data_IF_180533054050
#
_entry.id   IF_180533054050
#
_cell.length_a   1.000
_cell.length_b   1.000
_cell.length_c   1.000
_cell.angle_alpha   90.00
_cell.angle_beta   90.00
_cell.angle_gamma   90.00
#
_symmetry.space_group_name_H-M   'P 1'
#
loop_
_entity.id
_entity.type
_entity.pdbx_description
1 polymer ?
#
# COMPACT_ATOMS: atom_id res chain seq x y z
N UNK A 1 19.15 7.92 -9.83
CA UNK A 1 19.87 8.92 -10.49
C UNK A 1 20.87 7.81 -10.69
N UNK A 2 21.39 7.18 -11.48
CA UNK A 2 22.16 6.03 -11.97
C UNK A 2 23.67 6.40 -12.72
N UNK A 3 24.47 6.03 -11.56
CA UNK A 3 25.84 6.64 -11.89
C UNK A 3 26.48 5.81 -12.56
N UNK A 4 25.92 4.96 -14.01
CA UNK A 4 26.50 3.74 -14.59
C UNK A 4 26.83 4.51 -16.07
N UNK A 5 27.18 5.42 -16.10
CA UNK A 5 27.47 6.08 -17.50
C UNK A 5 28.80 6.25 -17.45
N UNK A 6 29.51 5.75 -16.63
CA UNK A 6 31.46 6.12 -16.98
C UNK A 6 31.53 5.19 -18.08
N UNK A 7 31.87 6.19 -19.41
CA UNK A 7 32.89 5.78 -20.33
C UNK A 7 33.19 4.54 -20.27
N UNK A 8 32.20 4.14 -22.13
CA UNK A 8 32.49 2.92 -22.51
C UNK A 8 34.01 2.97 -23.11
N UNK A 9 34.91 4.31 -23.39
CA UNK A 9 35.83 4.82 -23.79
C UNK A 9 37.12 4.35 -23.14
N UNK A 10 36.56 4.03 -21.60
CA UNK A 10 38.08 3.88 -20.59
C UNK A 10 38.32 2.44 -20.49
N UNK A 11 37.74 1.37 -20.95
CA UNK A 11 38.07 0.08 -20.72
C UNK A 11 38.84 -0.23 -21.65
N UNK A 12 39.95 -1.22 -20.48
CA UNK A 12 40.83 -1.99 -22.07
C UNK A 12 39.95 -2.99 -22.56
N UNK A 13 40.54 -3.60 -23.53
CA UNK A 13 39.60 -4.77 -24.05
C UNK A 13 39.87 -6.57 -23.24
N UNK A 14 40.47 -6.59 -22.18
CA UNK A 14 40.15 -7.42 -21.76
C UNK A 14 39.14 -7.27 -20.53
N UNK A 15 38.62 -6.07 -20.16
CA UNK A 15 38.13 -5.58 -19.35
C UNK A 15 36.29 -5.33 -20.09
N UNK A 16 36.27 -5.16 -21.27
CA UNK A 16 35.24 -5.26 -22.14
C UNK A 16 35.04 -6.76 -22.32
N UNK A 17 35.74 -7.83 -22.32
CA UNK A 17 35.46 -8.86 -22.83
C UNK A 17 35.04 -9.34 -21.00
N UNK A 18 35.30 -8.79 -20.37
CA UNK A 18 35.01 -9.71 -18.72
C UNK A 18 33.14 -8.94 -18.72
N UNK A 19 33.21 -7.92 -18.83
CA UNK A 19 31.90 -7.34 -18.53
C UNK A 19 30.65 -8.04 -19.93
N UNK A 20 30.98 -8.06 -21.20
CA UNK A 20 30.29 -9.17 -22.22
C UNK A 20 29.96 -10.30 -21.88
N UNK A 21 30.86 -10.74 -21.04
CA UNK A 21 30.21 -12.04 -20.48
C UNK A 21 29.49 -12.22 -19.21
N UNK A 22 29.84 -11.25 -18.57
CA UNK A 22 28.50 -10.53 -17.37
C UNK A 22 27.26 -10.00 -17.94
N UNK A 23 27.17 -9.82 -19.36
CA UNK A 23 26.12 -9.15 -19.50
C UNK A 23 25.63 -10.52 -20.26
N UNK A 24 26.25 -11.48 -21.15
CA UNK A 24 25.63 -12.10 -21.64
C UNK A 24 25.17 -13.76 -20.48
N UNK A 25 25.72 -13.66 -19.09
CA UNK A 25 25.07 -14.39 -18.44
C UNK A 25 23.93 -13.65 -17.85
N UNK A 26 24.25 -12.12 -17.58
CA UNK A 26 22.39 -11.86 -17.41
C UNK A 26 21.08 -12.10 -18.00
N UNK A 27 21.35 -11.97 -19.55
CA UNK A 27 20.51 -12.39 -20.45
C UNK A 27 20.49 -13.32 -20.06
N UNK A 28 20.95 -14.84 -20.24
CA UNK A 28 20.72 -15.81 -20.27
C UNK A 28 19.65 -16.68 -19.24
N UNK A 29 20.13 -15.66 -17.81
CA UNK A 29 18.87 -15.87 -16.77
C UNK A 29 18.04 -15.07 -16.98
N UNK A 30 17.71 -13.94 -17.67
CA UNK A 30 16.45 -13.37 -18.26
C UNK A 30 15.63 -14.10 -19.64
N UNK A 31 16.06 -14.60 -20.03
CA UNK A 31 15.52 -15.73 -21.14
C UNK A 31 15.29 -17.08 -20.73
N UNK A 32 15.75 -17.79 -19.43
CA UNK A 32 15.27 -18.46 -18.84
C UNK A 32 13.79 -18.79 -18.16
N UNK A 33 13.29 -19.45 -19.19
CA UNK A 33 11.50 -19.46 -19.24
C UNK A 33 11.28 -19.73 -17.66
N UNK A 34 11.93 -20.88 -17.11
CA UNK A 34 12.21 -21.66 -16.14
C UNK A 34 11.69 -20.46 -14.85
N UNK A 35 12.94 -19.59 -14.61
CA UNK A 35 12.87 -18.44 -13.43
C UNK A 35 11.66 -17.40 -13.79
N UNK A 36 11.19 -17.29 -15.09
CA UNK A 36 10.06 -16.10 -15.72
C UNK A 36 8.91 -17.24 -15.32
N UNK A 37 8.62 -18.17 -15.36
CA UNK A 37 7.16 -18.57 -14.52
C UNK A 37 7.20 -19.20 -13.20
N UNK A 38 8.72 -19.43 -12.30
CA UNK A 38 8.81 -19.14 -11.40
C UNK A 38 7.97 -18.27 -10.73
N UNK A 39 8.76 -16.79 -11.08
CA UNK A 39 8.18 -15.51 -10.42
C UNK A 39 6.92 -15.04 -11.01
N UNK A 40 6.36 -15.84 -12.02
CA UNK A 40 4.90 -15.15 -12.47
C UNK A 40 4.37 -16.23 -11.49
N UNK A 41 4.59 -17.78 -11.20
CA UNK A 41 3.86 -18.48 -10.09
C UNK A 41 3.13 -17.78 -8.81
N UNK A 42 4.65 -17.07 -8.33
CA UNK A 42 5.21 -16.36 -7.12
C UNK A 42 4.00 -15.16 -7.03
N UNK A 43 3.82 -14.12 -8.22
CA UNK A 43 2.93 -13.12 -8.07
C UNK A 43 1.67 -13.70 -8.27
N UNK A 44 1.59 -14.85 -9.12
CA UNK A 44 0.17 -15.34 -9.25
C UNK A 44 -0.32 -15.83 -7.98
N UNK A 45 0.72 -16.62 -7.03
CA UNK A 45 0.63 -17.07 -5.86
C UNK A 45 0.29 -16.28 -4.40
N UNK A 46 0.67 -14.87 -4.92
CA UNK A 46 0.76 -13.62 -3.63
C UNK A 46 -0.78 -13.02 -4.09
N UNK A 47 -0.96 -13.09 -5.36
CA UNK A 47 -2.38 -12.25 -6.00
C UNK A 47 -3.30 -13.18 -5.80
N UNK A 48 -3.45 -14.56 -5.59
CA UNK A 48 -4.59 -16.08 -5.32
C UNK A 48 -4.23 -16.24 -3.75
N UNK A 49 -3.05 -15.69 -2.79
CA UNK A 49 -3.30 -15.51 -1.16
C UNK A 49 -4.40 -13.82 -0.68
N UNK A 50 -4.06 -13.04 -1.37
CA UNK A 50 -4.40 -12.18 -1.14
C UNK A 50 -5.87 -12.02 -1.51
N UNK A 51 -6.29 -12.73 -2.87
CA UNK A 51 -7.51 -13.04 -3.16
C UNK A 51 -8.37 -13.88 -2.03
N UNK A 52 -7.65 -15.02 -1.55
CA UNK A 52 -8.37 -15.53 -0.71
C UNK A 52 -8.58 -15.21 0.88
N UNK A 53 -7.46 -14.45 1.29
CA UNK A 53 -7.81 -13.62 2.10
C UNK A 53 -9.29 -12.36 1.99
N UNK A 54 -8.69 -11.96 0.53
CA UNK A 54 -9.86 -11.37 0.81
C UNK A 54 -11.72 -11.90 0.65
N UNK A 55 -11.38 -13.29 -0.40
CA UNK A 55 -12.18 -14.44 -0.42
C UNK A 55 -13.53 -14.93 1.47
N UNK A 56 -12.24 -15.06 2.11
CA UNK A 56 -12.85 -15.43 3.42
C UNK A 56 -13.58 -14.10 4.47
N UNK A 57 -12.77 -12.98 3.88
CA UNK A 57 -13.60 -11.52 4.60
C UNK A 57 -14.89 -11.62 3.41
N UNK A 58 -15.46 -12.05 2.07
CA UNK A 58 -16.19 -11.67 1.63
C UNK A 58 -17.54 -12.04 2.03
N UNK A 59 -17.81 -13.03 2.54
CA UNK A 59 -18.96 -13.23 3.44
C UNK A 59 -20.03 -11.82 3.91
N UNK A 60 -18.84 -10.91 4.56
CA UNK A 60 -20.05 -9.81 5.04
C UNK A 60 -18.95 -8.70 4.97
N UNK A 61 -19.40 -7.75 4.64
CA UNK A 61 -18.22 -6.58 5.16
C UNK A 61 -19.27 -5.61 5.62
N UNK A 62 -19.04 -5.63 7.49
CA UNK A 62 -19.43 -5.34 8.22
C UNK A 62 -19.34 -3.69 8.38
N UNK A 63 -18.51 -3.37 7.46
CA UNK A 63 -18.16 -1.35 7.53
C UNK A 63 -18.17 -1.21 6.73
N UNK A 64 -18.50 0.38 5.78
CA UNK A 64 -18.80 0.90 5.04
C UNK A 64 -17.01 1.18 4.11
N UNK A 65 -16.09 0.80 4.77
CA UNK A 65 -14.70 0.80 4.64
C UNK A 65 -14.34 -0.62 3.67
N UNK A 66 -14.98 -1.53 4.32
CA UNK A 66 -14.52 -2.95 3.61
C UNK A 66 -15.48 -3.07 2.05
N UNK A 67 -16.61 -2.36 2.61
CA UNK A 67 -17.18 -2.21 1.07
C UNK A 67 -16.51 -1.28 -0.47
N UNK A 68 -16.57 0.09 0.26
CA UNK A 68 -15.67 0.65 -0.56
C UNK A 68 -14.11 0.22 -0.88
N UNK A 69 -13.65 -0.60 0.12
CA UNK A 69 -12.58 -1.58 -0.29
C UNK A 69 -12.70 -2.43 -1.08
N UNK A 70 -13.66 -3.22 -1.57
CA UNK A 70 -14.07 -4.05 -2.53
C UNK A 70 -14.30 -3.66 -3.80
N UNK A 71 -14.13 -2.62 -4.05
CA UNK A 71 -14.62 -2.17 -5.34
C UNK A 71 -13.59 -1.97 -6.46
N UNK A 72 -13.89 -2.86 -7.28
CA UNK A 72 -12.89 -2.39 -8.41
C UNK A 72 -12.38 -1.53 -8.54
N UNK A 73 -10.72 -0.88 -9.37
CA UNK A 73 -9.97 0.30 -8.90
C UNK A 73 -10.56 1.01 -10.19
N UNK A 74 -11.69 0.41 -11.06
CA UNK A 74 -11.76 1.31 -12.29
C UNK A 74 -13.07 2.19 -11.30
N UNK A 75 -13.94 0.87 -11.14
CA UNK A 75 -15.56 1.89 -10.42
C UNK A 75 -15.28 2.79 -9.28
N UNK A 76 -14.04 2.05 -8.50
CA UNK A 76 -13.91 3.09 -6.95
C UNK A 76 -13.34 4.31 -7.93
N UNK A 77 -12.51 4.59 -8.99
CA UNK A 77 -12.18 6.03 -9.41
C UNK A 77 -13.35 6.44 -10.08
N UNK A 78 -14.23 5.98 -10.25
CA UNK A 78 -15.77 6.42 -10.78
C UNK A 78 -16.55 7.36 -10.02
N UNK A 79 -16.99 6.29 -8.49
CA UNK A 79 -17.84 6.68 -8.02
C UNK A 79 -17.88 7.24 -6.46
N UNK A 80 -15.85 7.12 -6.16
CA UNK A 80 -15.58 7.81 -5.12
C UNK A 80 -15.10 8.97 -4.84
N UNK A 81 -15.74 10.02 -4.09
CA UNK A 81 -14.50 11.42 -3.84
C UNK A 81 -13.05 10.94 -3.56
N UNK A 82 -11.85 12.00 -4.39
CA UNK A 82 -10.88 11.91 -3.38
C UNK A 82 -10.67 11.36 -2.26
N UNK A 83 -11.33 11.61 -1.76
CA UNK A 83 -11.33 11.61 0.08
C UNK A 83 -11.26 10.15 0.39
N UNK A 84 -12.51 9.77 -0.01
CA UNK A 84 -12.70 8.24 -0.16
C UNK A 84 -12.00 7.05 -0.53
N UNK A 85 -11.47 7.60 -1.89
CA UNK A 85 -9.92 6.73 -2.12
C UNK A 85 -8.97 7.15 -1.76
N UNK A 86 -8.39 7.90 -0.85
CA UNK A 86 -7.63 7.78 -0.63
C UNK A 86 -7.49 6.89 1.32
N UNK A 87 -8.99 6.95 1.66
CA UNK A 87 -9.21 6.60 2.97
C UNK A 87 -9.38 4.99 2.49
N UNK A 88 -9.83 4.60 1.42
CA UNK A 88 -10.17 3.20 0.64
C UNK A 88 -8.76 2.95 0.75
N UNK A 89 -7.16 3.63 0.51
CA UNK A 89 -5.87 3.27 -0.05
C UNK A 89 -5.32 2.36 1.28
N UNK A 90 -5.66 3.45 2.41
CA UNK A 90 -5.28 3.66 3.48
C UNK A 90 -5.56 2.38 4.50
N UNK A 91 -7.14 2.07 4.04
CA UNK A 91 -7.54 0.45 4.91
C UNK A 91 -7.05 -0.87 4.03
N UNK A 92 -6.71 -0.69 2.84
CA UNK A 92 -6.23 -1.68 1.65
C UNK A 92 -4.78 -2.03 1.91
N UNK A 93 -3.91 -1.28 2.40
CA UNK A 93 -2.60 -1.02 3.15
C UNK A 93 -2.42 -0.51 4.41
N UNK A 94 -3.27 -0.99 5.49
CA UNK A 94 -3.19 -0.31 6.72
C UNK A 94 -2.27 -1.08 7.38
N UNK A 95 -2.37 -2.53 7.76
CA UNK A 95 -0.91 -3.35 8.21
C UNK A 95 0.50 -2.92 7.45
N UNK A 96 0.45 -2.55 6.49
CA UNK A 96 1.61 -2.80 5.55
C UNK A 96 2.58 -0.99 6.11
N UNK A 97 1.39 0.10 6.17
CA UNK A 97 1.78 1.14 6.14
C UNK A 97 1.63 2.05 7.87
N UNK A 98 1.04 0.68 9.43
CA UNK A 98 0.89 1.25 9.79
C UNK A 98 2.00 0.52 11.41
N UNK A 99 2.19 1.21 12.16
CA UNK A 99 3.22 0.02 13.43
C UNK A 99 2.46 -0.32 14.67
N UNK A 100 2.87 -1.15 14.97
CA UNK A 100 2.51 -1.92 15.80
C UNK A 100 1.79 -1.40 17.41
N UNK A 101 0.96 -0.93 18.22
CA UNK A 101 0.97 -0.52 19.03
C UNK A 101 0.76 -1.50 20.44
N UNK A 102 0.52 -1.20 21.78
CA UNK A 102 -0.13 -2.38 22.88
C UNK A 102 -1.33 -3.23 22.34
N UNK A 103 -2.23 -1.82 22.41
CA UNK A 103 -3.84 -1.89 21.67
C UNK A 103 -4.05 -2.13 20.24
N UNK A 104 -2.82 -1.70 19.74
CA UNK A 104 -3.78 -1.88 18.37
C UNK A 104 -2.25 -1.53 17.14
N UNK A 105 -2.85 -0.96 16.16
CA UNK A 105 -1.93 0.03 14.81
C UNK A 105 -1.96 1.58 14.93
N UNK A 106 -0.97 2.07 14.43
CA UNK A 106 -1.54 3.61 14.73
C UNK A 106 -0.04 4.31 13.45
N UNK A 107 -1.06 4.52 12.15
CA UNK A 107 0.18 5.51 11.39
C UNK A 107 0.13 6.83 11.62
N UNK A 108 0.82 7.63 11.43
CA UNK A 108 1.39 9.03 11.68
C UNK A 108 1.09 9.91 10.61
N UNK A 109 0.28 10.95 11.17
CA UNK A 109 -0.02 12.19 9.80
C UNK A 109 0.93 12.39 8.84
N UNK A 110 2.74 12.64 9.34
CA UNK A 110 3.33 12.67 8.45
C UNK A 110 3.65 11.84 7.44
N UNK A 111 3.62 10.45 8.15
CA UNK A 111 3.76 9.16 7.53
C UNK A 111 2.85 9.07 6.47
N UNK A 112 1.85 9.10 6.98
CA UNK A 112 0.64 9.02 5.87
C UNK A 112 0.60 10.02 4.91
N UNK A 113 0.86 11.03 4.71
CA UNK A 113 1.67 12.42 3.97
C UNK A 113 2.42 11.89 2.93
N UNK A 114 3.28 11.15 3.61
CA UNK A 114 4.90 10.79 2.64
C UNK A 114 4.23 9.89 1.72
N UNK A 115 3.49 8.67 2.08
CA UNK A 115 2.58 7.64 1.29
C UNK A 115 1.67 8.45 0.14
N UNK A 116 0.64 9.33 0.58
CA UNK A 116 -0.25 9.50 -0.34
C UNK A 116 0.87 10.10 -1.24
N UNK A 117 1.68 11.20 -0.87
CA UNK A 117 2.21 12.37 -2.02
C UNK A 117 3.34 10.65 -3.18
N UNK A 118 3.70 9.74 -2.51
CA UNK A 118 4.36 8.78 -3.41
C UNK A 118 3.53 8.22 -4.43
N UNK A 119 2.01 7.88 -4.09
CA UNK A 119 1.08 7.57 -4.77
C UNK A 119 0.36 7.97 -5.88
N UNK A 120 0.65 9.31 -5.30
CA UNK A 120 -0.34 10.71 -6.39
C UNK A 120 0.99 11.00 -7.58
N UNK A 121 0.62 11.52 -8.40
CA UNK A 121 1.21 12.06 -9.90
C UNK A 121 2.56 13.31 -9.06
N UNK A 122 3.95 13.30 -9.56
CA UNK A 122 4.76 13.84 -9.26
C UNK A 122 4.06 15.60 -8.62
N UNK A 123 3.21 15.85 -9.65
CA UNK A 123 2.67 17.29 -9.39
C UNK A 123 1.74 17.62 -7.97
N UNK A 124 1.17 16.31 -7.43
CA UNK A 124 -0.05 16.20 -6.69
C UNK A 124 0.36 16.63 -5.07
N UNK A 125 0.38 18.09 -4.77
CA UNK A 125 0.97 18.58 -3.38
C UNK A 125 -0.38 18.11 -2.61
N UNK A 126 0.40 16.72 -2.31
CA UNK A 126 -0.95 16.63 -0.52
C UNK A 126 -0.69 17.50 0.28
N UNK A 127 -1.67 18.06 0.78
CA UNK A 127 -1.60 19.29 1.90
C UNK A 127 -1.62 18.70 3.39
N UNK A 128 -1.49 18.88 4.33
CA UNK A 128 -1.87 18.82 6.17
C UNK A 128 -3.29 18.48 6.00
N UNK A 129 -3.53 19.48 5.46
CA UNK A 129 -5.41 19.42 5.54
C UNK A 129 -6.25 18.16 5.11
N UNK A 130 -5.58 17.74 3.35
CA UNK A 130 -6.23 16.75 2.77
C UNK A 130 -5.73 15.68 3.93
N UNK A 131 -4.45 15.18 4.45
CA UNK A 131 -4.13 14.07 5.16
C UNK A 131 -5.34 14.53 6.70
N UNK A 132 -6.21 15.82 7.34
CA UNK A 132 -6.80 15.21 8.24
C UNK A 132 -8.09 15.26 7.46
N UNK A 133 -8.45 15.28 6.47
CA UNK A 133 -9.46 14.97 5.49
C UNK A 133 -10.08 13.11 5.65
N UNK A 134 -8.31 12.82 5.38
CA UNK A 134 -8.71 11.55 4.98
C UNK A 134 -8.47 10.62 6.32
N UNK A 135 -8.06 11.20 7.31
CA UNK A 135 -7.84 10.78 8.41
C UNK A 135 -9.69 10.68 8.66
N UNK A 136 -10.41 11.59 9.07
CA UNK A 136 -11.46 11.59 9.49
C UNK A 136 -12.62 10.94 8.56
N UNK A 137 -12.41 11.15 7.52
CA UNK A 137 -13.21 10.18 6.60
C UNK A 137 -13.41 8.60 6.58
N UNK A 138 -11.40 8.45 7.22
CA UNK A 138 -11.70 6.94 7.41
C UNK A 138 -11.91 6.57 8.98
N UNK A 139 -11.95 7.09 9.71
CA UNK A 139 -12.92 7.69 10.97
C UNK A 139 -14.37 6.74 10.61
N UNK A 140 -14.91 7.58 10.07
CA UNK A 140 -16.45 7.84 9.35
C UNK A 140 -16.63 6.54 8.60
N UNK A 141 -16.09 6.33 7.80
CA UNK A 141 -16.15 4.60 7.35
C UNK A 141 -15.94 3.53 7.94
N UNK A 142 -15.26 3.85 9.16
CA UNK A 142 -15.40 2.41 9.79
C UNK A 142 -16.06 2.53 11.10
N UNK A 143 -17.15 3.33 11.11
CA UNK A 143 -18.27 3.65 12.52
C UNK A 143 -17.34 4.40 13.25
N UNK A 144 -16.52 4.93 13.53
CA UNK A 144 -16.29 5.06 14.32
C UNK A 144 -14.75 4.24 15.40
N UNK A 145 -14.94 3.37 14.59
CA UNK A 145 -13.91 2.12 15.25
C UNK A 145 -12.33 2.37 15.41
N UNK A 146 -12.10 3.21 14.01
CA UNK A 146 -11.05 4.01 14.35
C UNK A 146 -10.95 5.03 14.82
N UNK A 147 -9.71 5.67 15.60
CA UNK A 147 -9.48 6.95 15.87
C UNK A 147 -8.17 7.91 15.47
N UNK A 148 -8.80 9.43 15.53
CA UNK A 148 -7.91 10.14 15.87
C UNK A 148 -7.08 10.81 16.62
N UNK A 149 -6.26 10.32 17.02
CA UNK A 149 -5.47 10.25 18.19
C UNK A 149 -4.28 11.64 18.30
N UNK A 150 -3.58 11.95 19.18
CA UNK A 150 -2.23 13.01 19.12
C UNK A 150 -0.98 12.20 20.03
N UNK A 151 0.23 12.46 19.43
CA UNK A 151 1.39 12.33 20.45
C UNK A 151 1.15 13.24 21.41
N UNK A 152 2.13 12.79 22.54
CA UNK A 152 2.92 13.68 23.36
C UNK A 152 3.22 15.00 22.41
N UNK A 153 3.65 14.52 22.00
CA UNK A 153 4.57 16.35 20.71
C UNK A 153 3.42 16.90 19.82
N UNK A 154 1.76 16.90 20.01
CA UNK A 154 1.06 17.17 19.76
C UNK A 154 0.69 16.61 17.90
N UNK A 155 1.79 15.62 17.06
CA UNK A 155 1.77 14.91 16.05
C UNK A 155 -0.02 13.80 16.06
N UNK A 156 -0.90 14.43 15.06
CA UNK A 156 -2.06 13.37 14.35
C UNK A 156 -1.94 12.06 14.56
N UNK A 157 -2.36 10.98 14.70
CA UNK A 157 -1.79 9.78 14.75
C UNK A 157 -3.61 9.16 13.96
N UNK A 158 -3.57 8.23 13.35
CA UNK A 158 -4.83 7.24 12.89
C UNK A 158 -4.54 5.85 13.84
N UNK A 159 -5.29 5.74 14.66
CA UNK A 159 -5.27 4.30 15.32
C UNK A 159 -6.40 3.46 15.30
N UNK A 160 -6.06 2.42 15.01
CA UNK A 160 -7.13 0.96 14.66
C UNK A 160 -7.24 0.24 16.04
N UNK A 161 -8.03 -0.08 16.84
CA UNK A 161 -7.66 -1.32 17.85
C UNK A 161 -6.95 -2.64 17.74
N UNK A 162 -6.99 -3.80 18.09
CA UNK A 162 -6.90 -5.03 18.17
C UNK A 162 -8.00 -5.67 17.81
N UNK A 163 -9.05 -5.29 18.54
CA UNK A 163 -10.50 -6.25 18.53
C UNK A 163 -11.65 -5.18 17.89
N UNK A 164 -11.18 -4.76 16.50
CA UNK A 164 -11.63 -3.86 15.77
C UNK A 164 -12.86 -4.67 15.15
N UNK A 165 -12.30 -6.24 14.73
CA UNK A 165 -13.02 -6.75 14.36
C UNK A 165 -14.66 -7.57 15.26
N UNK A 166 -14.11 -7.30 16.17
CA UNK A 166 -15.12 -7.78 17.52
C UNK A 166 -16.20 -6.25 17.11
N UNK A 167 -15.61 -5.28 17.59
CA UNK A 167 -16.64 -4.07 17.33
C UNK A 167 -16.83 -3.58 16.20
N UNK A 168 -16.34 -4.24 15.23
CA UNK A 168 -17.26 -3.95 14.12
C UNK A 168 -18.74 -4.99 13.78
N UNK A 169 -18.62 -6.30 14.48
CA UNK A 169 -19.44 -6.90 14.14
C UNK A 169 -20.49 -6.60 15.39
N UNK A 170 -20.55 -5.80 16.41
CA UNK A 170 -20.97 -5.40 17.40
C UNK A 170 -22.13 -4.26 16.45
N UNK A 171 -21.40 -3.08 16.22
CA UNK A 171 -22.08 -2.04 15.07
C UNK A 171 -22.75 -3.28 13.89
N UNK A 172 -22.69 -3.62 13.44
CA UNK A 172 -23.46 -4.49 12.49
C UNK A 172 -24.59 -4.90 13.11
N UNK A 173 -25.40 -5.69 14.35
CA UNK A 173 -26.09 -6.47 15.15
C UNK A 173 -26.87 -5.21 15.66
N UNK A 174 -26.52 -3.38 15.44
CA UNK A 174 -27.33 -2.63 16.48
C UNK A 174 -27.84 -1.42 15.08
#
# INVERSE_FOLDING_TARGET
MSSDTRRIDELSREELIIRIRELEERVDQLENKEYLKALIRQVVHDLERNGEQQHKEIEIAPLPVQEIARLPKDVAREQLSMTHLRARYVWRNFEDISHRVRDGRVVKAGELRRILRTREDEDEKIYTSTVGRVMESFVDLTREIAMVTKSDEGERRLFVPNDWKEQAKEKRDR
#
